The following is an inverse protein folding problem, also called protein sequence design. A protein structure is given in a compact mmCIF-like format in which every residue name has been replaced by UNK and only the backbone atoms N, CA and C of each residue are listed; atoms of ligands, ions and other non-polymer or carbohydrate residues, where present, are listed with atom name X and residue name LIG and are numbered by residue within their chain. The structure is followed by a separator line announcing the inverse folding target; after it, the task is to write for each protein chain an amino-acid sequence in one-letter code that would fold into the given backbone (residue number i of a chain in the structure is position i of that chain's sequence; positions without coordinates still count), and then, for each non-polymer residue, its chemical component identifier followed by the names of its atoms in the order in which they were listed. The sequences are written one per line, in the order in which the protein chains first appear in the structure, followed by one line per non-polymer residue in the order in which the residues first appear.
data_IF_172526812198
#
_entry.id   IF_172526812198
#
_cell.length_a   1.000
_cell.length_b   1.000
_cell.length_c   1.000
_cell.angle_alpha   90.00
_cell.angle_beta   90.00
_cell.angle_gamma   90.00
#
_symmetry.space_group_name_H-M   'P 1'
#
loop_
_entity.id
_entity.type
_entity.pdbx_description
1 polymer ?
#
# COMPACT_ATOMS: atom_id res chain seq x y z
N UNK A 1 17.09 -26.64 16.37
CA UNK A 1 15.48 -26.27 16.39
C UNK A 1 15.10 -25.67 15.54
N UNK A 2 13.75 -26.67 14.91
CA UNK A 2 13.17 -26.07 13.76
C UNK A 2 12.29 -24.86 13.84
N UNK A 3 12.09 -24.03 12.84
CA UNK A 3 11.69 -22.73 13.01
C UNK A 3 10.28 -23.26 12.54
N UNK A 4 9.48 -22.65 13.63
CA UNK A 4 7.97 -22.74 13.71
C UNK A 4 7.28 -21.54 13.81
N UNK A 5 6.04 -21.14 13.78
CA UNK A 5 5.22 -20.00 14.26
C UNK A 5 5.62 -19.49 15.86
N UNK A 6 5.73 -20.67 16.45
CA UNK A 6 5.86 -20.20 18.05
C UNK A 6 7.59 -19.91 18.43
N UNK A 7 8.13 -20.21 17.54
CA UNK A 7 9.48 -19.99 18.39
C UNK A 7 10.39 -18.89 17.12
N UNK A 8 9.39 -18.48 16.13
CA UNK A 8 9.98 -17.26 15.53
C UNK A 8 10.32 -15.77 15.83
N UNK A 9 11.05 -15.38 16.03
CA UNK A 9 11.31 -13.76 16.39
C UNK A 9 10.55 -12.85 15.94
N UNK A 10 10.42 -12.45 14.42
CA UNK A 10 9.79 -11.88 13.62
C UNK A 10 7.79 -12.08 13.77
N UNK A 11 7.37 -11.19 14.40
CA UNK A 11 6.03 -11.42 14.53
C UNK A 11 5.07 -11.98 13.05
N UNK A 12 5.57 -11.40 12.00
CA UNK A 12 5.77 -11.59 10.50
C UNK A 12 4.93 -13.20 10.36
N UNK A 13 6.29 -14.18 10.36
CA UNK A 13 6.55 -15.25 10.42
C UNK A 13 6.25 -16.48 11.73
N UNK A 14 5.88 -15.43 12.71
CA UNK A 14 5.24 -16.04 14.00
C UNK A 14 3.27 -16.00 14.03
N UNK A 15 2.99 -14.85 14.55
CA UNK A 15 1.74 -14.43 14.85
C UNK A 15 0.65 -14.18 14.25
N UNK A 16 1.34 -13.51 13.05
CA UNK A 16 0.83 -13.48 11.69
C UNK A 16 1.13 -13.62 10.43
N UNK A 17 1.71 -15.12 10.16
CA UNK A 17 2.22 -16.09 9.69
C UNK A 17 0.95 -16.35 8.71
N UNK A 18 -0.06 -16.93 9.36
CA UNK A 18 -1.57 -16.86 8.36
C UNK A 18 -1.91 -15.99 7.84
N UNK A 19 -1.80 -14.79 7.94
CA UNK A 19 -2.61 -13.66 7.31
C UNK A 19 -1.67 -13.07 6.06
N UNK A 20 -0.21 -13.47 6.16
CA UNK A 20 0.56 -13.15 4.94
C UNK A 20 1.50 -14.20 4.18
N UNK A 21 1.25 -15.33 4.49
CA UNK A 21 1.60 -16.88 4.05
C UNK A 21 2.21 -16.43 2.52
N UNK A 22 1.17 -15.79 1.79
CA UNK A 22 1.38 -15.75 0.31
C UNK A 22 2.27 -14.53 0.07
N UNK A 23 2.72 -14.06 0.82
CA UNK A 23 3.69 -13.15 0.42
C UNK A 23 5.08 -13.72 0.46
N UNK A 24 5.20 -15.13 0.92
CA UNK A 24 6.66 -16.11 0.68
C UNK A 24 6.79 -16.11 -0.73
N UNK A 25 5.75 -16.45 -1.50
CA UNK A 25 6.30 -16.48 -3.15
C UNK A 25 6.31 -15.82 -3.87
N UNK A 26 6.82 -14.21 -3.18
CA UNK A 26 7.75 -13.31 -3.46
C UNK A 26 8.98 -12.80 -3.37
N UNK A 27 8.81 -12.75 -1.41
CA UNK A 27 9.59 -12.20 -0.74
C UNK A 27 10.51 -13.06 0.17
N UNK A 28 10.43 -14.58 0.57
CA UNK A 28 11.07 -15.29 0.51
C UNK A 28 12.79 -15.41 0.07
N UNK A 29 13.43 -16.07 0.80
CA UNK A 29 14.67 -16.21 -0.12
C UNK A 29 14.61 -17.59 -1.19
N UNK A 30 13.59 -18.96 -0.62
CA UNK A 30 13.22 -19.39 -1.85
C UNK A 30 12.49 -18.78 -2.97
N UNK A 31 12.10 -17.84 -3.01
CA UNK A 31 11.02 -16.73 -3.82
C UNK A 31 12.57 -16.00 -4.59
N UNK A 32 13.46 -15.46 -3.83
CA UNK A 32 14.33 -14.66 -4.49
C UNK A 32 15.10 -15.64 -5.45
N UNK A 33 15.61 -16.53 -4.77
CA UNK A 33 16.48 -17.78 -5.44
C UNK A 33 15.74 -17.89 -7.33
N UNK A 34 14.29 -18.42 -6.60
CA UNK A 34 13.19 -18.94 -8.47
C UNK A 34 13.59 -17.68 -9.03
N UNK A 35 12.97 -16.35 -8.58
CA UNK A 35 13.07 -15.34 -9.65
C UNK A 35 14.52 -15.21 -10.62
N UNK A 36 15.57 -15.51 -9.40
CA UNK A 36 16.95 -15.12 -10.53
C UNK A 36 17.03 -16.69 -11.21
N UNK A 37 16.62 -17.57 -10.95
CA UNK A 37 16.40 -18.33 -12.20
C UNK A 37 15.82 -18.20 -13.26
N UNK A 38 14.65 -17.77 -13.25
CA UNK A 38 13.70 -17.40 -14.10
C UNK A 38 14.40 -16.44 -14.86
N UNK A 39 15.21 -15.30 -14.42
CA UNK A 39 15.51 -14.52 -15.58
C UNK A 39 16.57 -14.80 -15.88
N UNK A 40 17.96 -15.76 -15.67
CA UNK A 40 19.21 -16.72 -15.80
C UNK A 40 18.24 -17.23 -17.31
N UNK A 41 17.03 -18.20 -17.19
CA UNK A 41 16.68 -18.99 -18.25
C UNK A 41 15.98 -17.86 -19.61
N UNK A 42 15.16 -16.86 -19.38
CA UNK A 42 14.56 -16.00 -19.96
C UNK A 42 15.54 -15.04 -20.77
N UNK A 43 16.62 -15.25 -20.24
CA UNK A 43 17.91 -14.29 -20.67
C UNK A 43 19.00 -15.58 -21.79
N UNK A 44 19.10 -16.48 -21.11
CA UNK A 44 19.18 -17.25 -22.00
C UNK A 44 18.59 -17.56 -23.60
N UNK A 45 17.20 -17.77 -23.37
CA UNK A 45 16.18 -17.94 -24.22
C UNK A 45 16.09 -16.97 -25.47
N UNK A 46 16.22 -15.57 -24.81
CA UNK A 46 16.55 -14.28 -25.63
C UNK A 46 17.53 -14.14 -26.35
N UNK A 47 18.86 -15.09 -25.90
CA UNK A 47 20.22 -15.39 -26.42
C UNK A 47 19.85 -16.21 -27.59
N UNK A 48 19.46 -16.81 -27.81
CA UNK A 48 19.15 -17.99 -29.02
C UNK A 48 18.13 -17.65 -29.56
N UNK A 49 17.12 -16.27 -29.50
CA UNK A 49 16.59 -15.13 -30.56
C UNK A 49 17.19 -14.43 -31.32
N UNK A 50 18.54 -13.99 -31.21
CA UNK A 50 19.18 -13.20 -31.91
C UNK A 50 20.31 -13.92 -32.67
N UNK A 51 21.15 -13.34 -33.61
CA UNK A 51 21.93 -14.14 -34.79
C UNK A 51 23.25 -14.56 -33.83
N UNK A 52 23.49 -15.12 -32.87
CA UNK A 52 24.66 -15.48 -32.33
C UNK A 52 24.92 -16.79 -32.73
N UNK A 53 26.29 -16.96 -33.31
CA UNK A 53 26.68 -17.95 -34.54
C UNK A 53 26.56 -19.38 -33.45
N UNK A 54 26.98 -19.38 -32.03
CA UNK A 54 27.15 -20.44 -31.24
C UNK A 54 25.93 -20.76 -31.25
N UNK A 55 24.41 -20.44 -30.81
CA UNK A 55 23.21 -20.44 -30.88
C UNK A 55 22.11 -20.93 -31.81
N UNK A 56 23.05 -20.70 -33.11
CA UNK A 56 21.89 -20.92 -33.95
C UNK A 56 21.18 -21.76 -34.37
N UNK A 57 22.32 -23.41 -33.96
CA UNK A 57 21.44 -24.42 -33.91
C UNK A 57 21.01 -25.17 -32.14
N UNK A 58 20.54 -24.05 -31.42
CA UNK A 58 19.56 -24.59 -30.47
C UNK A 58 18.31 -24.82 -31.60
N UNK A 59 17.11 -26.04 -30.46
CA UNK A 59 16.65 -26.57 -30.52
C UNK A 59 15.37 -25.46 -30.06
N UNK A 60 14.98 -24.56 -30.71
CA UNK A 60 13.91 -23.79 -30.00
C UNK A 60 12.56 -24.76 -29.20
N UNK A 61 12.32 -25.62 -29.39
CA UNK A 61 10.91 -26.83 -28.86
C UNK A 61 11.72 -26.91 -27.22
N UNK A 62 13.18 -26.59 -26.69
CA UNK A 62 13.50 -26.88 -25.58
C UNK A 62 13.10 -25.69 -24.72
N UNK A 63 12.72 -24.78 -25.66
CA UNK A 63 12.06 -23.30 -24.51
C UNK A 63 10.97 -23.62 -23.23
N UNK A 64 10.04 -24.69 -23.73
CA UNK A 64 9.65 -24.75 -22.53
C UNK A 64 9.86 -25.64 -21.13
N UNK A 65 11.03 -26.69 -21.92
CA UNK A 65 11.63 -27.79 -21.08
C UNK A 65 12.40 -26.70 -20.09
N UNK A 66 13.58 -25.74 -20.50
CA UNK A 66 14.22 -24.75 -19.84
C UNK A 66 12.38 -24.13 -18.70
N UNK A 67 12.37 -23.50 -19.42
CA UNK A 67 11.05 -22.86 -18.81
C UNK A 67 10.39 -23.11 -17.62
N UNK A 68 10.47 -24.92 -17.55
CA UNK A 68 10.00 -25.73 -16.87
C UNK A 68 10.88 -25.64 -15.30
N UNK A 69 11.84 -25.51 -15.69
CA UNK A 69 13.16 -25.16 -14.44
C UNK A 69 12.33 -24.27 -13.25
N UNK A 70 12.09 -22.98 -13.98
CA UNK A 70 11.65 -22.10 -12.60
C UNK A 70 10.03 -22.07 -12.62
N UNK A 71 9.44 -22.77 -13.76
CA UNK A 71 7.82 -23.30 -13.30
C UNK A 71 7.44 -23.93 -12.36
N UNK A 72 8.69 -25.33 -12.22
CA UNK A 72 8.71 -26.50 -11.48
C UNK A 72 9.28 -26.23 -10.25
N UNK A 73 9.72 -25.13 -9.88
CA UNK A 73 10.69 -24.92 -8.93
C UNK A 73 10.15 -25.19 -7.37
N UNK A 74 11.25 -25.60 -6.96
CA UNK A 74 10.86 -26.28 -5.40
C UNK A 74 11.94 -26.13 -4.41
N UNK A 75 11.42 -26.15 -3.06
CA UNK A 75 11.92 -26.27 -1.92
C UNK A 75 13.44 -26.55 -2.28
N UNK A 76 13.47 -27.58 -2.57
CA UNK A 76 14.43 -28.99 -2.39
C UNK A 76 15.48 -28.62 -3.81
N UNK A 77 15.08 -27.95 -4.61
CA UNK A 77 16.18 -26.97 -5.90
C UNK A 77 16.72 -25.69 -5.16
N UNK A 78 15.78 -25.24 -4.52
CA UNK A 78 16.45 -24.14 -3.61
C UNK A 78 17.59 -24.27 -2.80
N UNK A 79 17.68 -25.76 -1.90
CA UNK A 79 18.18 -25.97 -0.55
C UNK A 79 19.30 -26.68 -1.78
N UNK A 80 19.62 -27.46 -3.07
CA UNK A 80 20.64 -27.54 -3.63
C UNK A 80 21.13 -26.05 -4.00
N UNK A 81 20.96 -24.55 -4.71
CA UNK A 81 21.64 -23.43 -4.53
C UNK A 81 22.07 -23.13 -3.29
N UNK A 82 21.40 -23.22 -1.95
CA UNK A 82 22.08 -22.82 -0.54
C UNK A 82 23.40 -23.63 -0.68
N UNK A 83 23.24 -24.89 -0.94
CA UNK A 83 24.18 -26.21 -0.95
C UNK A 83 25.12 -25.64 -1.51
N UNK A 84 25.29 -25.56 -2.78
CA UNK A 84 26.42 -24.75 -3.73
C UNK A 84 26.69 -23.29 -3.22
N UNK A 85 26.07 -22.44 -3.13
CA UNK A 85 26.44 -21.11 -2.69
C UNK A 85 27.39 -21.29 -1.48
N UNK A 86 26.98 -22.60 0.08
CA UNK A 86 27.51 -22.58 1.27
C UNK A 86 29.20 -23.09 0.93
N UNK A 87 29.76 -23.69 -0.56
CA UNK A 87 30.52 -23.93 -0.83
C UNK A 87 31.40 -22.44 -1.46
N UNK A 88 31.01 -21.88 -2.66
CA UNK A 88 30.74 -20.68 -3.17
C UNK A 88 31.09 -19.66 -2.64
N UNK A 89 30.71 -19.56 -1.52
CA UNK A 89 30.07 -18.24 -1.07
C UNK A 89 29.47 -16.90 -1.94
N UNK A 90 28.87 -17.19 -2.87
CA UNK A 90 28.16 -15.96 -3.89
C UNK A 90 26.69 -17.24 -4.76
N UNK A 91 25.99 -15.93 -3.69
CA UNK A 91 24.57 -16.73 -4.09
C UNK A 91 24.07 -16.52 -5.52
N UNK A 92 24.63 -15.42 -6.34
CA UNK A 92 24.09 -15.33 -8.46
C UNK A 92 24.59 -16.75 -8.90
N UNK A 93 26.31 -16.79 -8.64
CA UNK A 93 27.06 -18.09 -8.76
C UNK A 93 26.59 -19.38 -8.42
N UNK A 94 26.08 -19.54 -7.43
CA UNK A 94 25.02 -21.09 -6.92
C UNK A 94 24.13 -20.97 -8.10
N UNK A 95 23.20 -20.02 -8.54
CA UNK A 95 22.15 -20.15 -9.28
C UNK A 95 22.66 -20.58 -10.44
N UNK A 96 23.79 -19.96 -11.04
CA UNK A 96 24.59 -20.46 -12.36
C UNK A 96 25.12 -21.79 -12.60
N UNK A 97 25.59 -22.28 -11.50
CA UNK A 97 25.78 -23.87 -11.26
C UNK A 97 24.89 -24.46 -11.33
N UNK A 98 23.38 -24.44 -10.34
CA UNK A 98 22.63 -24.75 -10.47
C UNK A 98 21.85 -24.95 -11.92
N UNK A 99 21.84 -23.92 -12.67
CA UNK A 99 21.27 -23.98 -14.21
C UNK A 99 21.80 -25.09 -14.87
N UNK A 100 23.40 -24.27 -15.16
CA UNK A 100 24.67 -25.38 -15.58
C UNK A 100 24.22 -27.34 -15.20
N UNK A 101 23.68 -27.63 -14.23
CA UNK A 101 23.20 -28.92 -13.98
C UNK A 101 22.07 -29.52 -14.33
N UNK A 102 21.04 -28.21 -14.55
CA UNK A 102 20.24 -28.64 -15.60
C UNK A 102 19.83 -29.20 -17.22
N UNK A 103 21.32 -28.24 -17.79
CA UNK A 103 21.01 -28.47 -18.85
C UNK A 103 22.18 -29.49 -19.42
N UNK A 104 23.16 -30.01 -18.51
CA UNK A 104 23.47 -31.39 -17.99
C UNK A 104 22.36 -32.28 -18.24
N UNK A 105 21.31 -32.17 -17.15
CA UNK A 105 20.17 -33.58 -17.17
C UNK A 105 19.28 -32.98 -18.46
N UNK A 106 19.36 -32.32 -19.29
CA UNK A 106 18.43 -31.53 -20.68
C UNK A 106 19.31 -32.33 -21.45
N UNK A 107 20.54 -32.87 -21.53
CA UNK A 107 21.59 -33.25 -22.75
C UNK A 107 21.61 -31.77 -23.95
N UNK A 108 21.63 -30.72 -23.24
CA UNK A 108 22.81 -29.74 -24.00
C UNK A 108 23.57 -28.60 -23.55
N UNK A 109 24.84 -29.60 -23.01
CA UNK A 109 25.98 -29.03 -21.93
C UNK A 109 26.83 -27.98 -22.65
N UNK A 110 26.89 -28.38 -24.14
CA UNK A 110 27.37 -27.38 -24.66
C UNK A 110 27.07 -26.15 -25.01
N UNK A 111 25.90 -25.39 -24.43
CA UNK A 111 25.36 -24.11 -24.25
C UNK A 111 25.47 -23.73 -22.93
N UNK A 112 26.12 -24.21 -22.12
CA UNK A 112 26.51 -23.70 -20.75
C UNK A 112 27.02 -22.26 -20.99
N UNK A 113 28.29 -22.38 -21.36
CA UNK A 113 28.79 -21.19 -21.05
C UNK A 113 28.01 -19.95 -21.58
N UNK A 114 26.41 -19.65 -22.38
CA UNK A 114 26.05 -18.76 -22.53
C UNK A 114 24.97 -18.41 -21.36
N UNK A 115 25.39 -19.35 -19.83
CA UNK A 115 24.15 -19.03 -18.87
C UNK A 115 25.02 -17.87 -18.27
N UNK A 116 24.18 -16.66 -17.87
CA UNK A 116 25.34 -15.67 -17.83
C UNK A 116 26.05 -14.90 -18.31
N UNK A 117 26.11 -15.10 -19.49
CA UNK A 117 27.13 -14.78 -20.87
C UNK A 117 26.84 -12.90 -20.45
N UNK A 118 28.01 -12.44 -20.15
CA UNK A 118 28.50 -11.13 -20.36
C UNK A 118 27.88 -10.23 -18.75
N UNK A 119 26.87 -11.00 -18.14
CA UNK A 119 26.21 -10.45 -16.73
C UNK A 119 27.33 -10.21 -15.78
N UNK A 120 26.77 -9.75 -14.59
CA UNK A 120 26.69 -9.29 -13.51
C UNK A 120 25.71 -9.93 -12.74
N UNK A 121 25.91 -9.82 -11.40
CA UNK A 121 24.83 -10.54 -10.17
C UNK A 121 24.03 -9.59 -10.00
N UNK A 122 24.00 -8.03 -10.19
CA UNK A 122 23.14 -6.85 -10.58
C UNK A 122 22.38 -6.98 -11.78
N UNK A 123 22.72 -7.88 -12.73
CA UNK A 123 21.84 -7.86 -14.01
C UNK A 123 20.65 -8.60 -13.51
N UNK A 124 20.78 -9.66 -12.63
CA UNK A 124 20.05 -11.19 -12.48
C UNK A 124 19.36 -10.32 -10.71
N UNK A 125 19.88 -9.73 -10.08
CA UNK A 125 18.93 -9.08 -8.72
C UNK A 125 18.50 -7.91 -9.22
N UNK A 126 18.47 -6.72 -9.93
CA UNK A 126 17.80 -5.43 -10.50
C UNK A 126 16.62 -5.60 -11.71
N UNK A 127 16.67 -7.10 -11.79
CA UNK A 127 14.95 -7.92 -12.96
C UNK A 127 14.61 -8.17 -11.62
N UNK A 128 15.06 -9.65 -10.62
CA UNK A 128 14.60 -10.67 -10.26
C UNK A 128 13.80 -9.57 -8.97
N UNK A 129 14.28 -9.10 -8.60
CA UNK A 129 13.57 -7.97 -7.14
C UNK A 129 12.67 -6.81 -7.76
N UNK A 130 12.64 -6.10 -8.73
CA UNK A 130 11.47 -4.93 -9.09
C UNK A 130 10.44 -6.36 -9.78
N UNK A 131 10.78 -7.34 -10.72
CA UNK A 131 9.42 -8.24 -10.83
C UNK A 131 8.87 -9.18 -9.88
N UNK A 132 9.70 -9.19 -8.97
CA UNK A 132 8.60 -9.98 -7.49
C UNK A 132 8.19 -9.41 -6.76
N UNK A 133 8.91 -7.68 -7.04
CA UNK A 133 7.52 -6.55 -6.00
C UNK A 133 6.37 -6.06 -7.04
N UNK A 134 6.63 -6.04 -8.46
CA UNK A 134 5.54 -5.79 -9.18
C UNK A 134 4.38 -7.32 -9.01
N UNK A 135 4.90 -8.41 -8.98
CA UNK A 135 3.95 -9.27 -9.18
C UNK A 135 3.01 -9.21 -7.62
N UNK A 136 3.77 -9.11 -6.25
CA UNK A 136 3.42 -9.13 -5.35
C UNK A 136 2.18 -7.99 -5.02
N UNK A 137 2.66 -6.66 -6.01
CA UNK A 137 1.75 -5.30 -5.50
C UNK A 137 0.68 -6.32 -6.63
N UNK A 138 1.01 -6.39 -7.85
CA UNK A 138 -0.69 -7.29 -8.40
C UNK A 138 -1.32 -8.40 -7.99
N UNK A 139 -0.69 -9.48 -7.26
CA UNK A 139 -1.65 -10.56 -6.96
C UNK A 139 -2.01 -10.06 -5.41
N UNK A 140 -1.42 -9.28 -4.30
CA UNK A 140 -1.41 -9.72 -3.18
C UNK A 140 -2.36 -8.19 -2.88
N UNK A 141 -1.19 -6.93 -2.56
CA UNK A 141 -1.07 -5.47 -2.43
C UNK A 141 -2.38 -5.20 -3.21
N UNK A 142 -2.72 -5.12 -4.17
CA UNK A 142 -3.43 -4.32 -5.05
C UNK A 142 -5.13 -4.91 -4.75
N UNK A 143 -5.37 -6.18 -4.27
CA UNK A 143 -6.67 -6.87 -4.01
C UNK A 143 -7.06 -6.81 -2.82
N UNK A 144 -5.97 -6.55 -2.07
CA UNK A 144 -6.39 -6.36 -0.54
C UNK A 144 -6.64 -4.99 -0.41
N UNK A 145 -5.82 -4.35 -0.99
CA UNK A 145 -6.46 -2.60 -1.11
C UNK A 145 -7.73 -1.91 -1.51
N UNK A 146 -8.07 -3.05 -2.67
CA UNK A 146 -9.51 -2.55 -3.22
C UNK A 146 -10.42 -2.81 -2.31
N UNK A 147 -10.57 -3.94 -1.75
CA UNK A 147 -11.44 -4.76 -0.37
C UNK A 147 -11.91 -3.58 0.42
N UNK A 148 -10.66 -2.93 1.43
CA UNK A 148 -10.61 -1.97 1.89
C UNK A 148 -11.41 -0.28 1.29
N UNK A 149 -11.13 -0.17 -0.06
CA UNK A 149 -11.89 1.27 -0.80
C UNK A 149 -13.34 0.52 -0.88
N UNK A 150 -13.78 -0.90 -1.68
CA UNK A 150 -14.53 -1.09 -1.44
C UNK A 150 -15.85 -1.14 -0.83
N UNK A 151 -14.94 -1.44 0.62
CA UNK A 151 -16.16 -1.36 1.51
C UNK A 151 -16.11 0.19 2.41
N UNK A 152 -15.32 1.13 2.08
CA UNK A 152 -15.38 2.48 2.51
C UNK A 152 -16.68 3.31 0.90
N UNK A 153 -16.17 3.07 0.17
CA UNK A 153 -17.54 3.11 -0.78
C UNK A 153 -19.19 2.52 -0.39
N UNK A 154 -19.03 1.72 0.01
CA UNK A 154 -20.18 0.74 0.51
C UNK A 154 -20.89 1.88 1.84
N UNK A 155 -19.99 2.14 2.59
CA UNK A 155 -20.18 2.74 3.73
C UNK A 155 -20.54 4.29 4.11
N UNK A 156 -19.84 4.68 3.05
CA UNK A 156 -19.84 6.87 2.01
C UNK A 156 -21.40 6.07 1.90
N UNK A 157 -21.77 5.39 0.61
CA UNK A 157 -23.61 5.74 0.27
C UNK A 157 -24.15 4.90 1.17
N UNK A 158 -24.22 4.14 1.90
CA UNK A 158 -25.22 3.54 3.44
C UNK A 158 -25.44 4.74 3.99
N UNK A 159 -24.80 5.31 4.49
CA UNK A 159 -24.77 6.67 5.47
C UNK A 159 -24.38 7.66 4.98
N UNK A 160 -24.89 8.34 3.66
CA UNK A 160 -24.60 9.28 2.88
C UNK A 160 -26.08 10.58 3.23
N UNK A 161 -27.09 9.95 3.95
CA UNK A 161 -28.11 10.79 4.11
C UNK A 161 -27.93 10.78 6.13
N UNK A 162 -27.01 10.44 6.67
CA UNK A 162 -26.47 10.66 8.01
C UNK A 162 -26.09 11.55 8.98
N UNK A 163 -26.69 12.65 9.32
CA UNK A 163 -26.63 14.19 9.61
C UNK A 163 -25.35 13.83 11.24
N UNK A 164 -24.58 14.86 11.10
CA UNK A 164 -23.60 14.33 12.03
C UNK A 164 -22.90 16.10 12.58
N UNK A 165 -22.44 16.17 13.52
CA UNK A 165 -22.16 16.90 14.51
C UNK A 165 -20.66 16.80 13.69
N UNK A 166 -20.07 18.06 13.03
CA UNK A 166 -18.46 18.12 13.14
C UNK A 166 -17.92 18.46 13.71
N UNK A 167 -16.48 18.44 14.17
CA UNK A 167 -15.68 18.95 15.23
C UNK A 167 -14.52 19.47 14.84
N UNK A 168 -14.07 20.57 14.91
CA UNK A 168 -12.94 21.60 14.50
C UNK A 168 -12.32 21.85 16.02
N UNK A 169 -10.62 21.59 16.27
CA UNK A 169 -10.01 21.45 17.72
C UNK A 169 -10.70 20.33 18.85
N UNK A 170 -11.91 19.81 18.75
CA UNK A 170 -12.30 18.65 19.72
C UNK A 170 -13.82 19.62 20.05
N UNK A 171 -14.26 20.69 19.39
CA UNK A 171 -14.95 21.95 19.78
C UNK A 171 -16.16 21.16 18.86
N UNK A 172 -17.78 21.65 18.70
CA UNK A 172 -18.75 21.43 18.12
C UNK A 172 -18.47 22.56 16.82
N UNK A 173 -18.86 21.89 15.24
CA UNK A 173 -18.79 22.90 14.86
C UNK A 173 -20.02 22.82 13.75
N UNK A 174 -19.99 23.41 12.51
CA UNK A 174 -20.91 23.01 11.27
C UNK A 174 -21.43 21.42 10.90
N UNK A 175 -22.30 21.70 11.34
CA UNK A 175 -22.75 19.91 10.94
C UNK A 175 -22.88 19.32 9.53
N UNK A 176 -21.85 17.69 9.54
CA UNK A 176 -21.85 17.34 7.98
C UNK A 176 -22.71 16.16 8.23
N UNK A 177 -22.38 15.38 6.85
CA UNK A 177 -22.81 14.12 6.84
C UNK A 177 -22.15 12.76 7.06
N UNK A 178 -22.43 11.62 7.84
CA UNK A 178 -21.29 10.53 8.27
C UNK A 178 -21.00 10.28 6.75
N UNK A 179 -21.61 10.19 5.83
CA UNK A 179 -21.16 9.09 4.59
C UNK A 179 -20.07 10.71 3.72
N UNK A 180 -20.50 11.47 3.83
CA UNK A 180 -19.32 12.62 3.12
C UNK A 180 -18.07 12.27 4.08
N UNK A 181 -18.04 12.61 5.55
CA UNK A 181 -16.81 12.48 6.27
C UNK A 181 -15.61 11.00 5.68
N UNK A 182 -16.60 9.51 5.55
CA UNK A 182 -16.28 8.33 5.13
C UNK A 182 -15.22 8.65 3.17
N UNK A 183 -16.74 9.53 2.81
CA UNK A 183 -16.01 10.02 1.27
C UNK A 183 -14.76 10.34 1.52
N UNK A 184 -14.24 11.34 2.24
CA UNK A 184 -13.14 12.28 2.25
C UNK A 184 -11.91 11.04 1.98
N UNK A 185 -12.35 9.68 3.19
CA UNK A 185 -10.76 8.63 2.70
C UNK A 185 -10.79 7.90 1.31
N UNK A 186 -11.92 7.71 0.84
CA UNK A 186 -12.62 7.29 -0.63
C UNK A 186 -11.38 8.08 -1.55
N UNK A 187 -11.87 9.12 -1.56
CA UNK A 187 -10.96 10.19 -2.45
C UNK A 187 -9.73 10.04 -2.32
N UNK A 188 -9.12 10.49 -1.02
CA UNK A 188 -7.92 10.03 -1.02
C UNK A 188 -7.23 9.56 -1.46
N UNK A 189 -7.41 8.44 -1.22
CA UNK A 189 -7.27 6.72 -1.02
C UNK A 189 -7.10 6.31 -2.94
N UNK A 190 -7.99 6.77 -3.59
CA UNK A 190 -8.20 6.85 -5.48
C UNK A 190 -6.86 7.49 -5.86
N UNK A 191 -7.18 9.05 -5.24
CA UNK A 191 -5.78 10.21 -5.36
C UNK A 191 -4.69 9.07 -5.48
N UNK A 192 -3.86 8.72 -4.47
CA UNK A 192 -2.94 8.04 -4.03
C UNK A 192 -2.90 6.70 -5.22
N UNK A 193 -3.83 6.04 -5.31
CA UNK A 193 -3.64 4.59 -6.27
C UNK A 193 -3.50 5.18 -7.36
N UNK A 194 -4.08 5.95 -7.90
CA UNK A 194 -3.65 6.71 -9.20
C UNK A 194 -1.71 7.04 -10.03
N UNK A 195 -1.46 7.84 -8.22
CA UNK A 195 -0.07 7.82 -8.23
C UNK A 195 0.60 6.94 -8.45
N UNK A 196 -0.47 5.30 -7.59
CA UNK A 196 0.84 4.83 -7.50
C UNK A 196 0.78 3.64 -9.07
N UNK A 197 -0.09 3.63 -9.90
CA UNK A 197 -0.15 2.87 -11.16
C UNK A 197 0.83 3.82 -12.02
N UNK A 198 1.22 5.15 -11.96
CA UNK A 198 2.26 5.64 -12.43
C UNK A 198 3.56 5.72 -12.26
N UNK A 199 3.92 5.08 -11.68
CA UNK A 199 5.45 4.77 -10.55
C UNK A 199 5.91 3.41 -11.90
N UNK A 200 6.67 3.28 -12.36
CA UNK A 200 7.05 2.49 -13.36
C UNK A 200 7.82 1.23 -12.28
N UNK A 201 7.55 0.26 -12.56
CA UNK A 201 8.66 -0.83 -12.34
C UNK A 201 10.20 -1.48 -12.83
N UNK A 202 10.69 -0.16 -12.34
CA UNK A 202 12.31 -0.17 -13.02
C UNK A 202 13.48 -1.55 -13.11
N UNK A 203 13.62 -1.16 -13.91
CA UNK A 203 15.10 -2.87 -14.32
C UNK A 203 16.45 -2.06 -14.65
N UNK A 204 17.40 -2.59 -14.28
CA UNK A 204 18.52 -2.12 -14.62
C UNK A 204 18.75 -3.90 -15.17
N UNK A 205 19.72 -3.32 -16.57
CA UNK A 205 20.49 -4.64 -17.42
C UNK A 205 21.57 -4.01 -17.97
N UNK A 206 22.65 -4.37 -18.22
CA UNK A 206 23.84 -3.63 -18.85
C UNK A 206 24.89 -3.99 -18.50
N UNK A 207 25.23 -5.55 -17.44
CA UNK A 207 26.56 -6.04 -17.06
C UNK A 207 26.92 -4.71 -16.64
N UNK A 208 28.43 -5.16 -16.25
CA UNK A 208 29.23 -5.17 -14.57
C UNK A 208 29.19 -3.16 -14.52
N UNK A 209 28.97 -2.27 -15.41
CA UNK A 209 29.27 -0.89 -14.81
C UNK A 209 27.63 -0.34 -16.04
N UNK A 210 27.03 -1.53 -16.44
CA UNK A 210 25.49 -0.62 -17.18
C UNK A 210 25.88 -0.37 -18.55
N UNK A 211 27.09 -0.56 -19.10
CA UNK A 211 27.37 -0.22 -20.76
C UNK A 211 27.58 -1.72 -21.39
N UNK A 212 27.39 -2.75 -21.20
CA UNK A 212 27.18 -3.58 -22.36
C UNK A 212 28.74 -4.47 -22.34
N UNK A 213 29.73 -4.15 -21.93
CA UNK A 213 31.07 -4.09 -22.16
C UNK A 213 31.67 -5.41 -22.44
N UNK A 214 30.93 -6.48 -21.72
CA UNK A 214 31.34 -7.73 -22.19
C UNK A 214 30.85 -8.19 -23.43
N UNK A 215 29.48 -8.19 -23.59
CA UNK A 215 28.41 -7.95 -24.55
C UNK A 215 29.33 -7.51 -26.21
N UNK A 216 29.52 -6.04 -25.45
CA UNK A 216 30.28 -5.78 -26.82
C UNK A 216 31.16 -6.12 -27.41
N UNK A 217 32.47 -6.72 -26.86
CA UNK A 217 33.35 -6.98 -26.87
C UNK A 217 33.37 -7.82 -27.44
N UNK A 218 32.34 -9.37 -27.18
CA UNK A 218 31.98 -10.18 -27.75
C UNK A 218 31.51 -10.36 -29.21
N UNK A 219 30.61 -9.60 -29.18
CA UNK A 219 29.45 -9.78 -30.69
C UNK A 219 29.38 -7.92 -30.61
N UNK A 220 30.84 -7.53 -31.26
CA UNK A 220 30.39 -5.45 -31.59
C UNK A 220 29.27 -5.76 -32.84
N UNK A 221 28.89 -6.30 -33.54
CA UNK A 221 28.05 -5.90 -34.55
C UNK A 221 26.19 -5.87 -33.92
N UNK A 222 26.12 -6.35 -32.66
CA UNK A 222 25.27 -6.01 -32.14
C UNK A 222 24.45 -5.01 -31.21
N UNK A 223 23.59 -4.39 -31.50
CA UNK A 223 22.69 -3.59 -30.62
C UNK A 223 22.38 -3.85 -28.99
N UNK A 224 23.18 -4.38 -28.65
CA UNK A 224 23.09 -4.35 -26.68
C UNK A 224 22.08 -3.42 -26.17
N UNK A 225 22.27 -2.18 -26.46
CA UNK A 225 20.88 -1.53 -25.62
C UNK A 225 19.77 -1.72 -26.09
N UNK A 226 19.45 -2.00 -27.19
CA UNK A 226 18.33 -2.42 -27.84
C UNK A 226 17.91 -3.46 -27.34
N UNK A 227 19.05 -4.60 -27.29
CA UNK A 227 18.66 -6.15 -26.80
C UNK A 227 17.88 -6.17 -25.06
N UNK A 228 18.67 -5.23 -24.61
CA UNK A 228 18.45 -4.67 -23.31
C UNK A 228 17.05 -4.76 -23.38
N UNK A 229 17.04 -3.49 -23.76
CA UNK A 229 15.56 -2.70 -23.66
C UNK A 229 14.43 -3.78 -24.23
N UNK A 230 14.81 -4.92 -24.79
CA UNK A 230 13.59 -5.37 -25.35
C UNK A 230 13.39 -6.79 -24.52
N UNK A 231 14.57 -6.94 -23.86
CA UNK A 231 14.70 -8.20 -22.79
C UNK A 231 13.69 -7.93 -21.39
N UNK A 232 13.82 -7.23 -21.08
CA UNK A 232 13.65 -5.99 -19.85
C UNK A 232 11.99 -6.09 -20.64
N UNK A 233 11.36 -5.85 -21.35
CA UNK A 233 10.50 -5.16 -21.67
C UNK A 233 9.47 -6.35 -22.17
N UNK A 234 9.84 -7.04 -22.40
CA UNK A 234 9.03 -7.89 -23.17
C UNK A 234 8.96 -9.11 -22.52
N UNK A 235 10.42 -9.45 -22.48
CA UNK A 235 10.39 -11.13 -21.76
C UNK A 235 10.17 -10.53 -19.64
N UNK A 236 10.32 -10.10 -19.39
CA UNK A 236 10.25 -9.62 -18.21
C UNK A 236 8.87 -8.43 -17.74
N UNK A 237 8.31 -8.18 -18.33
CA UNK A 237 7.28 -6.99 -18.58
C UNK A 237 7.83 -5.44 -17.05
N UNK A 238 8.72 -5.12 -17.46
CA UNK A 238 9.93 -4.36 -16.66
C UNK A 238 10.13 -2.94 -17.53
N UNK A 239 10.87 -1.80 -16.97
CA UNK A 239 11.03 -0.80 -17.21
C UNK A 239 12.32 -0.94 -17.61
N UNK A 240 13.10 -1.06 -18.65
CA UNK A 240 14.98 -0.74 -18.63
C UNK A 240 14.89 0.77 -18.50
N UNK A 241 16.06 0.71 -17.32
CA UNK A 241 16.80 1.87 -16.90
C UNK A 241 17.96 1.93 -17.26
N UNK A 242 17.90 3.07 -18.34
CA UNK A 242 19.65 3.41 -19.11
C UNK A 242 19.63 4.65 -19.13
N UNK A 243 20.75 5.29 -19.06
CA UNK A 243 22.17 5.23 -18.48
C UNK A 243 22.21 4.41 -17.32
N UNK A 244 22.94 3.19 -16.34
CA UNK A 244 22.81 3.12 -14.97
C UNK A 244 24.32 3.34 -14.91
N UNK A 245 24.61 2.57 -13.65
CA UNK A 245 25.79 2.19 -12.96
C UNK A 245 25.52 0.87 -12.90
N UNK A 246 26.52 0.16 -12.25
CA UNK A 246 26.37 -1.58 -11.68
C UNK A 246 24.91 -1.95 -11.40
N UNK A 247 24.40 -0.81 -10.84
CA UNK A 247 22.65 -0.99 -10.69
C UNK A 247 22.01 -0.18 -10.76
N UNK A 248 20.66 -0.62 -10.58
CA UNK A 248 19.52 0.40 -10.85
C UNK A 248 19.77 1.44 -9.70
N UNK A 249 18.74 2.88 -10.23
CA UNK A 249 19.12 4.07 -9.52
C UNK A 249 18.03 3.38 -8.28
N UNK A 250 17.37 2.95 -8.47
CA UNK A 250 16.15 2.54 -7.27
C UNK A 250 15.15 3.65 -7.08
N UNK A 251 15.21 4.90 -7.85
CA UNK A 251 14.35 6.86 -8.00
C UNK A 251 12.40 5.92 -7.60
N UNK A 252 13.03 5.22 -8.59
CA UNK A 252 11.49 4.58 -8.90
C UNK A 252 11.05 3.66 -8.00
N UNK A 253 11.80 3.24 -6.97
CA UNK A 253 11.41 2.01 -6.20
C UNK A 253 11.01 2.71 -4.62
N UNK A 254 12.03 3.61 -4.70
CA UNK A 254 11.95 4.84 -3.51
C UNK A 254 10.70 5.78 -3.64
N UNK A 255 10.12 6.01 -5.08
CA UNK A 255 8.79 6.54 -5.28
C UNK A 255 7.68 5.73 -4.84
N UNK A 256 7.73 4.30 -5.45
CA UNK A 256 6.84 3.17 -4.41
C UNK A 256 6.72 2.82 -3.34
N UNK A 257 7.46 3.03 -2.54
CA UNK A 257 7.68 2.74 -1.15
C UNK A 257 7.30 4.25 -0.25
N UNK A 258 7.48 5.39 -1.21
CA UNK A 258 6.79 6.75 -0.33
C UNK A 258 5.45 6.71 -1.19
N UNK A 259 4.72 6.08 -1.71
CA UNK A 259 3.55 6.05 -2.30
C UNK A 259 2.52 5.61 -1.32
N UNK A 260 3.31 4.10 -1.22
CA UNK A 260 2.59 3.32 -0.46
C UNK A 260 2.85 3.39 1.22
N UNK A 261 3.61 4.50 2.09
CA UNK A 261 3.61 4.98 3.03
C UNK A 261 2.94 5.72 3.17
N UNK A 262 2.56 6.57 2.40
CA UNK A 262 1.26 7.70 2.10
C UNK A 262 0.01 6.98 2.06
N UNK A 263 -0.42 5.90 1.44
CA UNK A 263 -1.50 5.66 1.31
C UNK A 263 -1.69 5.03 2.85
N UNK A 264 -0.70 3.88 3.41
CA UNK A 264 -0.81 3.50 5.17
C UNK A 264 -1.14 4.87 5.50
N UNK A 265 -0.61 5.90 5.49
CA UNK A 265 -0.70 7.54 6.43
C UNK A 265 -2.54 7.87 6.49
N UNK A 266 -2.72 7.41 5.02
CA UNK A 266 -4.43 7.90 5.36
C UNK A 266 -5.07 6.79 5.87
N UNK A 267 -4.77 5.34 5.73
CA UNK A 267 -5.35 4.62 6.28
C UNK A 267 -5.36 4.57 7.99
N UNK A 268 -4.41 5.13 8.45
CA UNK A 268 -4.21 5.20 9.89
C UNK A 268 -4.84 6.01 10.53
N UNK A 269 -5.11 7.68 9.84
CA UNK A 269 -5.88 8.53 9.97
C UNK A 269 -7.51 8.62 9.87
N UNK A 270 -7.67 7.51 9.17
CA UNK A 270 -9.06 6.68 9.28
C UNK A 270 -9.20 6.01 10.63
N UNK A 271 -8.71 4.93 10.71
CA UNK A 271 -8.11 4.20 11.57
C UNK A 271 -8.73 4.79 13.29
N UNK A 272 -7.81 6.05 13.20
CA UNK A 272 -8.14 6.98 14.65
C UNK A 272 -9.31 8.18 14.73
N UNK A 273 -9.81 8.25 13.14
CA UNK A 273 -11.40 9.07 13.27
C UNK A 273 -12.19 7.58 13.90
N UNK A 274 -12.57 6.48 13.12
CA UNK A 274 -13.39 5.38 13.54
C UNK A 274 -12.95 4.86 15.07
N UNK A 275 -12.09 5.27 15.64
CA UNK A 275 -11.63 4.83 16.91
C UNK A 275 -12.24 5.67 17.87
N UNK A 276 -12.16 6.92 17.40
CA UNK A 276 -12.65 8.17 18.09
C UNK A 276 -14.01 8.31 17.94
N UNK A 277 -15.31 7.87 16.66
CA UNK A 277 -16.26 7.93 17.12
C UNK A 277 -16.46 6.52 17.58
N UNK A 278 -15.98 5.42 18.05
CA UNK A 278 -16.73 4.72 18.64
C UNK A 278 -16.67 4.56 20.31
N UNK A 279 -15.39 5.81 20.22
CA UNK A 279 -15.53 6.19 22.31
C UNK A 279 -16.15 7.83 22.24
N UNK A 280 -16.87 7.93 21.30
CA UNK A 280 -18.27 8.98 21.35
C UNK A 280 -19.18 7.90 21.26
N UNK A 281 -19.22 6.56 21.36
CA UNK A 281 -21.01 6.20 21.14
C UNK A 281 -21.74 6.31 19.69
N UNK A 282 -20.55 6.63 18.66
CA UNK A 282 -21.17 7.02 17.53
C UNK A 282 -21.59 5.54 17.05
N UNK A 283 -20.26 4.72 17.21
CA UNK A 283 -20.54 3.22 16.65
C UNK A 283 -20.43 2.37 17.62
N UNK A 284 -20.75 1.41 17.50
CA UNK A 284 -21.12 -0.16 18.00
C UNK A 284 -20.19 -0.61 17.30
N UNK A 285 -19.98 -1.77 18.25
CA UNK A 285 -19.46 -3.12 17.35
C UNK A 285 -20.07 -4.46 17.38
N UNK A 286 -19.78 -5.31 16.79
CA UNK A 286 -20.79 -6.60 16.70
C UNK A 286 -19.55 -7.57 17.43
N UNK A 287 -20.65 -8.13 18.46
CA UNK A 287 -19.76 -9.19 18.83
C UNK A 287 -19.88 -10.45 18.78
N UNK A 288 -18.83 -10.96 18.32
CA UNK A 288 -18.58 -12.51 18.27
C UNK A 288 -19.18 -13.79 18.92
N UNK A 289 -20.01 -14.47 18.74
CA UNK A 289 -20.26 -15.24 20.12
C UNK A 289 -18.75 -16.27 20.50
N UNK A 290 -18.40 -16.26 21.76
CA UNK A 290 -16.95 -16.51 21.99
C UNK A 290 -15.93 -15.68 22.00
N UNK A 291 -16.04 -14.77 21.50
CA UNK A 291 -15.17 -13.22 21.91
C UNK A 291 -15.38 -12.81 22.81
N UNK A 292 -13.78 -12.82 23.68
CA UNK A 292 -13.84 -12.01 25.15
C UNK A 292 -13.47 -10.31 24.62
N UNK A 293 -14.51 -9.57 24.70
CA UNK A 293 -14.22 -8.47 24.22
C UNK A 293 -12.69 -7.17 25.90
N UNK A 294 -13.25 -7.97 27.07
CA UNK A 294 -11.62 -7.36 27.82
C UNK A 294 -11.66 -8.22 28.93
N UNK A 295 -10.59 -8.71 29.18
CA UNK A 295 -10.45 -9.51 30.58
C UNK A 295 -10.77 -9.00 31.54
N UNK A 296 -11.00 -7.97 32.32
CA UNK A 296 -11.78 -7.41 33.46
C UNK A 296 -12.82 -7.11 33.58
N UNK A 297 -13.37 -6.64 31.81
CA UNK A 297 -15.02 -5.87 32.14
C UNK A 297 -15.91 -6.02 30.84
N UNK A 298 -16.26 -7.56 30.96
CA UNK A 298 -17.21 -8.32 29.85
C UNK A 298 -18.11 -7.42 29.05
N UNK A 299 -18.60 -6.35 29.81
CA UNK A 299 -19.95 -5.34 28.94
C UNK A 299 -18.87 -4.57 27.71
N UNK A 300 -17.13 -4.66 27.89
CA UNK A 300 -16.33 -3.78 26.96
C UNK A 300 -16.10 -4.42 25.84
N UNK A 301 -16.58 -3.45 24.84
CA UNK A 301 -15.98 -3.83 23.50
C UNK A 301 -15.13 -3.14 22.31
N UNK A 302 -13.42 -3.22 22.94
CA UNK A 302 -12.50 -2.42 21.88
C UNK A 302 -12.36 -2.46 21.10
N UNK A 303 -11.91 -1.09 19.79
CA UNK A 303 -12.25 -1.03 18.93
C UNK A 303 -10.28 -1.70 18.61
N UNK A 304 -10.10 -3.02 18.93
CA UNK A 304 -8.58 -3.29 18.93
C UNK A 304 -8.35 -3.62 17.34
N UNK A 305 -9.11 -4.03 16.51
CA UNK A 305 -8.65 -3.99 14.71
C UNK A 305 -8.04 -3.46 13.97
N UNK A 306 -8.54 -1.83 14.97
CA UNK A 306 -8.14 -0.20 14.20
C UNK A 306 -7.03 -0.20 14.99
N UNK A 307 -6.42 -0.67 16.32
CA UNK A 307 -5.25 0.11 17.12
C UNK A 307 -4.11 -1.51 16.10
N UNK A 308 -4.86 -2.40 16.25
CA UNK A 308 -3.46 -3.26 15.26
C UNK A 308 -3.32 -3.09 13.92
N UNK A 309 -4.23 -2.05 13.47
CA UNK A 309 -3.55 -1.72 12.11
C UNK A 309 -3.04 -0.54 12.12
N UNK A 310 -3.13 0.14 12.82
CA UNK A 310 -2.45 1.31 13.39
C UNK A 310 -0.96 1.06 13.75
N UNK A 311 -0.82 0.45 14.27
CA UNK A 311 0.63 -0.38 15.18
C UNK A 311 1.18 -0.95 13.31
N UNK A 312 0.57 -1.72 13.02
CA UNK A 312 1.25 -2.82 11.96
C UNK A 312 1.83 -1.27 10.75
N UNK A 313 0.59 -0.29 10.21
CA UNK A 313 1.00 0.45 9.41
C UNK A 313 2.03 1.12 9.69
N UNK A 314 2.02 1.83 10.78
CA UNK A 314 2.89 1.95 11.67
C UNK A 314 4.77 1.89 11.95
N UNK A 315 4.88 0.73 11.95
CA UNK A 315 5.86 -0.19 11.28
C UNK A 315 6.26 -0.60 9.90
N UNK A 316 5.14 -0.78 9.20
CA UNK A 316 5.26 -0.69 7.67
C UNK A 316 5.99 0.79 6.90
N UNK A 317 5.33 1.92 7.89
CA UNK A 317 6.27 3.34 7.06
C UNK A 317 7.23 3.88 7.60
N UNK A 318 7.64 2.84 8.64
CA UNK A 318 9.29 3.20 9.21
C UNK A 318 10.56 2.60 8.40
N UNK A 319 10.08 1.12 7.82
CA UNK A 319 10.78 0.58 6.92
C UNK A 319 10.62 1.08 5.56
N UNK A 320 9.68 1.17 4.85
CA UNK A 320 9.27 2.16 4.00
C UNK A 320 9.86 3.24 3.90
N UNK A 321 10.16 3.95 4.86
CA UNK A 321 10.89 5.18 4.95
C UNK A 321 12.54 5.07 4.89
N UNK A 322 13.15 4.12 5.56
CA UNK A 322 14.61 3.94 5.75
C UNK A 322 14.71 2.91 4.12
N UNK A 323 14.20 2.56 3.18
CA UNK A 323 14.05 2.19 2.11
C UNK A 323 13.95 3.07 1.33
N UNK A 324 13.36 4.09 1.12
CA UNK A 324 13.06 4.65 0.10
C UNK A 324 14.19 5.75 0.19
N UNK A 325 14.65 6.29 2.01
CA UNK A 325 15.89 6.94 1.66
C UNK A 325 17.27 6.55 1.53
N UNK A 326 17.20 5.65 1.72
CA UNK A 326 18.37 4.63 1.68
C UNK A 326 18.85 3.84 0.39
N UNK A 327 17.70 3.35 -0.54
CA UNK A 327 18.24 2.59 -1.24
C UNK A 327 18.82 3.62 -2.81
N UNK A 328 18.38 4.38 -3.26
CA UNK A 328 19.19 5.96 -3.95
C UNK A 328 20.34 6.47 -3.80
N UNK A 329 20.68 5.99 -2.89
CA UNK A 329 22.59 6.39 -2.11
C UNK A 329 22.99 5.03 -2.18
N UNK A 330 24.42 5.17 -3.42
CA UNK A 330 25.44 4.12 -3.06
C UNK A 330 26.89 4.64 -3.58
N UNK A 331 28.05 4.46 -3.23
CA UNK A 331 29.02 4.56 -3.56
C UNK A 331 29.39 4.01 -4.56
N UNK A 332 30.36 5.18 -5.80
CA UNK A 332 30.62 5.17 -7.21
C UNK A 332 29.75 3.96 -8.00
N UNK A 333 30.54 3.17 -8.16
CA UNK A 333 29.34 2.38 -9.53
C UNK A 333 28.41 1.27 -8.65
N UNK A 334 28.91 1.09 -7.11
CA UNK A 334 28.03 0.15 -6.34
C UNK A 334 29.09 0.01 -4.91
N UNK A 335 28.20 -0.09 -3.73
CA UNK A 335 28.27 -0.87 -2.49
C UNK A 335 27.86 -1.78 -2.60
N UNK A 336 27.62 -2.93 -1.21
CA UNK A 336 26.47 -3.81 -1.15
C UNK A 336 25.61 -3.68 -0.25
N UNK A 337 25.25 -2.50 0.76
CA UNK A 337 24.61 -2.51 1.60
C UNK A 337 22.92 -1.96 0.92
N UNK A 338 22.60 -2.05 -0.37
CA UNK A 338 21.47 -2.50 -1.37
C UNK A 338 21.11 -3.55 -0.71
N UNK A 339 21.51 -4.71 -0.93
CA UNK A 339 21.13 -6.39 -1.19
C UNK A 339 20.88 -6.61 0.52
N UNK A 340 21.63 -5.79 1.47
CA UNK A 340 21.51 -6.01 2.78
C UNK A 340 19.95 -5.66 3.09
N UNK A 341 19.67 -3.80 2.81
CA UNK A 341 18.64 -3.73 2.89
C UNK A 341 17.19 -4.24 1.76
N UNK A 342 17.25 -4.58 1.05
CA UNK A 342 16.28 -5.34 0.13
C UNK A 342 15.82 -6.51 0.52
N UNK A 343 16.34 -7.40 1.44
CA UNK A 343 16.11 -8.67 1.81
C UNK A 343 15.07 -8.08 3.13
N UNK A 344 14.60 -7.36 3.40
CA UNK A 344 13.67 -7.01 4.19
C UNK A 344 12.69 -5.74 3.65
N UNK A 345 12.38 -5.95 2.15
CA UNK A 345 11.30 -5.47 1.55
C UNK A 345 9.76 -6.08 1.92
N UNK A 346 9.94 -7.53 2.04
CA UNK A 346 8.84 -8.12 2.33
C UNK A 346 7.72 -7.98 4.13
N UNK A 347 8.76 -7.23 4.69
CA UNK A 347 8.43 -7.00 6.33
C UNK A 347 7.81 -5.77 6.16
N UNK A 348 7.62 -4.83 5.11
CA UNK A 348 6.48 -3.51 5.26
C UNK A 348 5.60 -3.87 4.24
N UNK A 349 5.74 -5.01 3.77
CA UNK A 349 4.69 -5.36 2.86
C UNK A 349 3.35 -6.08 3.59
N UNK A 350 4.17 -7.07 4.58
CA UNK A 350 3.30 -8.09 5.35
C UNK A 350 2.63 -7.26 6.38
N UNK A 351 3.62 -6.02 7.00
CA UNK A 351 2.61 -5.41 7.98
C UNK A 351 1.46 -3.95 7.30
N UNK A 352 1.88 -4.25 6.12
CA UNK A 352 0.72 -3.35 5.28
C UNK A 352 -0.40 -4.19 4.64
N UNK A 353 -0.26 -5.74 4.45
CA UNK A 353 -1.30 -6.47 4.68
C UNK A 353 -2.05 -6.77 5.98
N UNK A 354 -1.63 -6.78 6.90
CA UNK A 354 -1.97 -7.01 8.32
C UNK A 354 -2.76 -5.92 8.47
N UNK A 355 -2.35 -4.77 8.50
CA UNK A 355 -3.13 -3.65 9.01
C UNK A 355 -4.40 -3.41 7.62
N UNK A 356 -4.36 -3.32 6.00
CA UNK A 356 -5.46 -3.85 5.55
C UNK A 356 -6.77 -4.69 6.11
N UNK A 357 -6.03 -5.84 6.25
CA UNK A 357 -6.83 -6.73 6.38
C UNK A 357 -7.61 -6.55 8.28
N UNK A 358 -6.58 -5.81 9.11
CA UNK A 358 -7.09 -5.61 10.81
C UNK A 358 -8.47 -4.23 10.12
N UNK A 359 -8.21 -2.88 9.66
CA UNK A 359 -8.95 -2.17 9.26
C UNK A 359 -10.28 -2.84 8.57
N UNK A 360 -10.19 -3.89 7.10
CA UNK A 360 -11.42 -4.14 6.85
C UNK A 360 -12.06 -5.29 8.15
N UNK A 361 -11.17 -5.72 8.73
CA UNK A 361 -11.95 -6.57 9.56
C UNK A 361 -12.72 -5.91 11.02
N UNK A 362 -12.41 -4.32 11.21
CA UNK A 362 -12.99 -3.16 12.20
C UNK A 362 -14.33 -2.71 11.42
N UNK A 363 -14.20 -2.37 10.34
CA UNK A 363 -15.26 -1.74 9.52
C UNK A 363 -16.43 -2.50 9.12
N UNK A 364 -16.28 -3.90 9.02
CA UNK A 364 -17.18 -4.61 8.95
C UNK A 364 -18.00 -5.42 10.57
N UNK A 365 -17.17 -4.93 11.30
CA UNK A 365 -17.83 -4.75 12.95
C UNK A 365 -19.01 -3.69 13.00
N UNK A 366 -18.90 -2.54 12.66
CA UNK A 366 -19.04 -0.91 12.74
C UNK A 366 -21.03 -1.45 12.71
N UNK A 367 -21.29 -1.38 13.77
CA UNK A 367 -22.82 -0.90 13.85
C UNK A 367 -23.02 0.41 14.33
N UNK A 368 -23.56 1.36 13.00
CA UNK A 368 -24.05 2.93 13.48
C UNK A 368 -25.22 3.22 14.69
N UNK A 369 -25.36 4.27 15.28
CA UNK A 369 -26.04 4.67 16.34
C UNK A 369 -26.91 5.75 16.58
N UNK A 370 -27.62 5.46 15.30
CA UNK A 370 -28.34 6.80 14.85
C UNK A 370 -28.79 7.69 16.06
N UNK A 371 -29.13 7.33 17.31
CA UNK A 371 -29.24 8.00 18.46
C UNK A 371 -28.60 9.20 19.22
N UNK A 372 -27.60 8.40 19.12
CA UNK A 372 -26.54 9.05 19.52
C UNK A 372 -25.98 10.21 18.43
N UNK A 373 -26.17 10.70 17.45
CA UNK A 373 -25.72 11.26 16.18
C UNK A 373 -26.88 12.49 16.49
N UNK A 374 -27.94 12.07 16.66
CA UNK A 374 -29.25 12.81 16.84
C UNK A 374 -29.22 13.81 18.21
N UNK A 375 -28.88 12.92 19.29
CA UNK A 375 -28.50 13.41 20.63
C UNK A 375 -27.55 14.55 20.73
N UNK A 376 -26.44 14.27 19.66
CA UNK A 376 -25.30 15.34 19.57
C UNK A 376 -25.76 16.74 19.21
N UNK A 377 -26.39 16.57 17.67
CA UNK A 377 -27.07 17.67 17.10
C UNK A 377 -28.08 18.15 17.69
N UNK A 378 -28.90 17.63 18.88
CA UNK A 378 -29.81 18.18 19.65
C UNK A 378 -29.46 19.05 20.76
N UNK A 379 -28.00 18.62 21.39
CA UNK A 379 -27.47 19.06 21.95
C UNK A 379 -27.19 20.34 21.96
N UNK A 380 -26.18 20.90 20.45
CA UNK A 380 -25.50 21.70 20.00
C UNK A 380 -26.38 22.56 19.25
N UNK A 381 -27.84 23.24 19.27
CA UNK A 381 -28.32 23.94 18.29
C UNK A 381 -27.24 25.45 18.24
N UNK A 382 -26.11 26.04 18.62
CA UNK A 382 -25.47 26.88 19.04
C UNK A 382 -24.67 26.70 17.69
N UNK A 383 -24.37 25.64 16.75
CA UNK A 383 -23.92 25.38 14.95
C UNK A 383 -24.25 26.02 14.09
N UNK A 384 -26.47 26.31 14.33
CA UNK A 384 -26.54 26.98 13.42
C UNK A 384 -26.98 28.78 13.47
N UNK A 385 -26.55 28.98 14.14
CA UNK A 385 -25.81 30.78 14.30
C UNK A 385 -24.85 30.49 12.83
N UNK A 386 -24.30 30.19 12.76
CA UNK A 386 -23.33 30.33 11.08
C UNK A 386 -24.49 30.84 10.17
N UNK A 387 -24.90 29.82 10.06
CA UNK A 387 -26.52 29.42 8.92
C UNK A 387 -27.15 30.91 8.88
N UNK A 388 -27.73 31.47 9.87
CA UNK A 388 -28.40 32.45 10.47
C UNK A 388 -27.56 33.95 9.91
N UNK A 389 -26.32 33.63 10.35
CA UNK A 389 -25.64 34.50 10.33
C UNK A 389 -25.52 35.18 8.66
N UNK A 390 -25.50 34.12 7.85
CA UNK A 390 -25.20 34.20 6.53
C UNK A 390 -26.33 34.89 5.80
N UNK A 391 -27.50 34.14 6.41
CA UNK A 391 -28.69 34.66 5.84
C UNK A 391 -28.93 35.94 6.01
N UNK A 392 -28.92 36.79 7.66
CA UNK A 392 -29.05 38.10 7.68
C UNK A 392 -27.40 39.00 7.25
N UNK A 393 -26.63 38.21 6.68
CA UNK A 393 -25.98 38.96 5.67
C UNK A 393 -26.57 39.37 4.46
N UNK A 394 -27.52 37.95 3.58
CA UNK A 394 -28.02 38.22 2.70
C UNK A 394 -29.23 39.24 2.74
N UNK A 395 -29.47 39.52 3.71
CA UNK A 395 -30.84 40.43 3.76
C UNK A 395 -29.83 41.56 4.22
N UNK A 396 -28.92 42.23 4.39
CA UNK A 396 -28.18 43.23 4.22
C UNK A 396 -28.41 44.06 6.08
N UNK A 397 -28.74 42.95 6.80
CA UNK A 397 -28.88 43.43 8.46
C UNK A 397 -27.77 44.19 9.16
N UNK A 398 -27.79 45.21 9.65
CA UNK A 398 -26.72 45.39 10.38
C UNK A 398 -26.13 45.01 11.60
N UNK A 399 -24.91 44.63 11.44
CA UNK A 399 -24.05 43.96 12.67
C UNK A 399 -24.49 42.25 12.70
N UNK A 400 -24.89 41.50 11.77
CA UNK A 400 -25.62 40.64 12.06
C UNK A 400 -24.56 39.19 13.11
N UNK A 401 -23.10 39.49 13.28
CA UNK A 401 -22.21 38.91 14.09
C UNK A 401 -22.36 39.39 15.47
N UNK A 402 -22.69 40.59 15.72
CA UNK A 402 -23.11 40.91 16.98
C UNK A 402 -24.58 40.89 17.59
N UNK A 403 -25.39 40.92 16.88
CA UNK A 403 -26.77 40.55 17.47
C UNK A 403 -26.74 38.99 17.64
N UNK A 404 -25.79 37.89 17.09
CA UNK A 404 -25.62 36.50 17.14
C UNK A 404 -24.55 36.44 18.66
N UNK A 405 -23.79 37.39 18.74
CA UNK A 405 -23.00 36.95 20.15
C UNK A 405 -24.02 36.99 21.21
N UNK A 406 -24.78 38.33 21.12
CA UNK A 406 -25.74 38.39 22.67
C UNK A 406 -26.51 36.97 22.60
N UNK A 407 -26.41 36.21 21.77
CA UNK A 407 -27.35 34.76 22.23
C UNK A 407 -26.40 34.12 22.49
N UNK A 408 -25.08 33.82 21.93
CA UNK A 408 -23.98 32.62 21.97
C UNK A 408 -23.12 32.82 23.22
N UNK A 409 -23.34 34.04 23.44
CA UNK A 409 -22.16 34.10 24.99
C UNK A 409 -23.03 34.31 26.24
N UNK A 410 -24.19 33.91 26.47
CA UNK A 410 -24.81 33.96 27.58
C UNK A 410 -24.48 32.08 28.39
N UNK A 411 -23.88 32.08 29.20
CA UNK A 411 -23.99 30.43 29.83
C UNK A 411 -25.10 29.96 30.03
N UNK A 412 -25.90 30.03 29.26
CA UNK A 412 -26.82 29.29 29.02
C UNK A 412 -26.89 28.33 28.02
N UNK A 413 -27.38 27.18 27.99
CA UNK A 413 -27.79 26.38 26.80
C UNK A 413 -28.61 27.08 25.57
N UNK A 414 -27.99 26.99 24.59
CA UNK A 414 -28.88 27.29 23.40
C UNK A 414 -29.75 26.35 22.81
N UNK A 415 -30.96 26.61 22.86
CA UNK A 415 -32.05 25.06 22.70
C UNK A 415 -33.03 25.89 21.36
N UNK A 416 -33.76 25.02 20.78
CA UNK A 416 -34.84 25.48 19.27
C UNK A 416 -35.27 26.81 20.03
N UNK A 417 -35.93 26.81 21.04
CA UNK A 417 -36.98 27.72 21.67
C UNK A 417 -35.87 29.25 21.59
N UNK A 418 -34.86 28.90 22.13
CA UNK A 418 -33.76 29.76 22.38
C UNK A 418 -33.24 30.53 20.92
N UNK A 419 -33.38 30.06 20.02
CA UNK A 419 -33.24 30.53 18.37
C UNK A 419 -34.31 30.94 17.95
N UNK A 420 -35.61 30.37 18.17
CA UNK A 420 -36.97 30.35 17.77
C UNK A 420 -37.28 32.03 18.35
N UNK A 421 -37.04 32.14 19.69
CA UNK A 421 -37.10 33.48 20.15
C UNK A 421 -36.54 34.70 19.79
N UNK A 422 -34.66 34.15 19.73
CA UNK A 422 -34.12 35.64 19.06
C UNK A 422 -34.05 36.06 17.73
N UNK A 423 -34.74 34.60 16.46
CA UNK A 423 -35.25 34.84 15.47
C UNK A 423 -36.95 36.04 15.22
N UNK A 424 -37.18 35.95 16.25
CA UNK A 424 -38.91 36.59 16.41
C UNK A 424 -38.29 38.13 16.81
N UNK A 425 -37.46 38.52 17.70
CA UNK A 425 -36.46 39.65 17.68
C UNK A 425 -36.12 40.60 16.67
N UNK A 426 -35.72 39.56 15.35
CA UNK A 426 -34.89 40.31 14.61
C UNK A 426 -36.07 41.48 13.81
N UNK A 427 -35.59 42.14 13.26
CA UNK A 427 -35.92 43.39 12.13
C UNK A 427 -35.69 43.24 10.95
N UNK A 428 -36.30 41.89 10.19
CA UNK A 428 -37.00 41.10 9.36
C UNK A 428 -37.92 41.23 8.56
N UNK A 429 -38.39 40.59 7.80
CA UNK A 429 -39.27 39.65 6.91
C UNK A 429 -40.00 39.01 7.76
N UNK A 430 -41.23 38.48 7.76
CA UNK A 430 -41.96 37.24 8.44
C UNK A 430 -41.28 35.88 7.54
N UNK A 431 -41.32 36.55 5.86
CA UNK A 431 -40.84 35.27 5.03
C UNK A 431 -39.22 34.82 5.92
N UNK A 432 -38.48 35.81 5.58
CA UNK A 432 -37.65 35.77 6.79
C UNK A 432 -37.20 34.67 7.61
N UNK A 433 -37.98 35.18 8.59
CA UNK A 433 -38.25 34.84 9.86
C UNK A 433 -38.53 33.64 9.83
N UNK A 434 -39.68 32.98 9.28
CA UNK A 434 -39.74 31.49 9.03
C UNK A 434 -38.91 30.58 7.90
N UNK A 435 -37.63 31.37 7.21
CA UNK A 435 -36.86 30.59 6.60
C UNK A 435 -35.49 30.33 7.49
N UNK A 436 -35.29 31.18 8.73
CA UNK A 436 -34.65 30.90 9.33
C UNK A 436 -35.21 30.01 10.66
N UNK A 437 -36.27 29.65 10.90
CA UNK A 437 -36.60 29.17 11.68
C UNK A 437 -36.52 27.99 11.15
N UNK A 438 -36.60 27.12 9.98
CA UNK A 438 -36.56 25.90 9.21
C UNK A 438 -35.17 25.16 9.33
N UNK A 439 -34.47 26.13 9.80
CA UNK A 439 -32.75 25.66 9.83
C UNK A 439 -32.59 25.03 11.42
N UNK A 440 -31.98 23.79 11.16
CA UNK A 440 -31.85 22.78 12.41
C UNK A 440 -30.17 22.21 12.18
N UNK A 441 -30.04 22.00 13.00
CA UNK A 441 -28.68 21.18 13.10
C UNK A 441 -28.59 19.73 11.95
N UNK A 442 -29.99 19.30 12.32
CA UNK A 442 -29.96 18.19 11.47
C UNK A 442 -29.67 17.95 10.16
N UNK A 443 -30.56 19.66 9.29
CA UNK A 443 -30.52 19.92 8.37
C UNK A 443 -29.43 20.68 7.45
N UNK A 444 -28.74 21.40 8.55
CA UNK A 444 -27.63 22.37 7.77
C UNK A 444 -26.36 21.82 7.56
N UNK A 445 -26.39 20.83 6.90
CA UNK A 445 -25.74 19.71 6.26
C UNK A 445 -24.88 20.09 5.09
N UNK A 446 -25.56 21.36 4.29
CA UNK A 446 -25.01 21.47 3.03
C UNK A 446 -25.38 20.63 1.90
N UNK A 447 -24.17 20.57 0.91
CA UNK A 447 -24.73 19.59 -0.27
C UNK A 447 -24.22 17.98 -0.25
#
# INVERSE_FOLDING_TARGET
MQLSSLNAISPIDGRYRSKVEALSNYFSEEALIKYRVLVEIEYFIALCEIPLPQLEQFDANLFDDLRAIYKNFTADDALKIKTIESVTNHDVKAVEYFIKEQFDALNISEYKEFIHFGLTSQDINNTAIPLSIKEAMNDIYVPEYFKVLNELKSLSNEWKAVSMLARTHGQPASPTRLGKEIEVFVVRLEEQFNLLNDIPSAAKFGGATGNFNAHKVAYPAIDWKAFGSKFVQEKLGLQHSFPTTQIEHYDHMAALFDCLKRINTIIIDLDRDIWTYVSMDYFKQKIKKGEVGSSAMPHKVNPIDFENSEGNLGIANAVFEHLAAKLPLSRLQRDLTDSTVLRNVGVPFSHTIIGLKSTLKGLNKLLLNEAKFAEDLENNWAVVAEAIQTILRREAYPNPYEALKGLTRTNEKITQDSISNFIDTLEVPNSIKEELKQITPSNYTGI
#
